data_IF_543555557732
#
_entry.id   IF_543555557732
#
_cell.length_a   1.000
_cell.length_b   1.000
_cell.length_c   1.000
_cell.angle_alpha   90.00
_cell.angle_beta   90.00
_cell.angle_gamma   90.00
#
_symmetry.space_group_name_H-M   'P 1'
#
loop_
_entity.id
_entity.type
_entity.pdbx_description
1 polymer ?
#
# COMPACT_ATOMS: atom_id res chain seq x y z
N UNK A 1 14.73 6.39 -52.16
CA UNK A 1 13.84 7.82 -51.81
C UNK A 1 12.70 8.61 -51.80
N UNK A 2 12.05 9.45 -51.06
CA UNK A 2 10.97 9.95 -50.78
C UNK A 2 9.93 9.95 -51.43
N UNK A 3 8.83 10.23 -51.78
CA UNK A 3 7.44 10.95 -51.21
C UNK A 3 6.19 9.88 -50.88
N UNK A 4 6.07 11.11 -49.88
CA UNK A 4 4.98 11.08 -48.90
C UNK A 4 3.40 11.53 -49.66
N UNK A 5 2.30 11.24 -50.23
CA UNK A 5 1.25 12.05 -50.51
C UNK A 5 -0.22 12.00 -49.33
N UNK A 6 -0.69 13.42 -49.27
CA UNK A 6 -1.34 13.26 -47.69
C UNK A 6 -2.98 12.79 -48.48
N UNK A 7 -3.79 12.66 -47.33
CA UNK A 7 -4.95 12.45 -47.83
C UNK A 7 -6.21 12.10 -46.62
N UNK A 8 -6.88 13.32 -45.77
CA UNK A 8 -8.05 12.61 -44.65
C UNK A 8 -8.79 13.72 -45.69
N UNK A 9 -10.43 13.52 -44.83
CA UNK A 9 -11.16 12.56 -44.28
C UNK A 9 -12.27 11.89 -44.38
N UNK A 10 -12.34 11.00 -43.37
CA UNK A 10 -13.63 10.27 -43.56
C UNK A 10 -13.88 9.50 -42.23
N UNK A 11 -15.47 10.15 -42.08
CA UNK A 11 -16.62 10.12 -40.95
C UNK A 11 -17.27 9.36 -40.14
N UNK A 12 -17.48 9.50 -38.94
CA UNK A 12 -17.96 7.95 -38.17
C UNK A 12 -17.39 7.52 -37.27
N UNK A 13 -17.54 7.06 -36.32
CA UNK A 13 -18.64 7.59 -35.48
C UNK A 13 -18.06 6.91 -34.17
N UNK A 14 -19.12 7.50 -32.90
CA UNK A 14 -18.71 7.39 -30.94
C UNK A 14 -19.71 6.40 -31.21
N UNK A 15 -18.77 5.26 -30.14
CA UNK A 15 -19.45 4.43 -28.89
C UNK A 15 -18.40 4.12 -28.65
N UNK A 16 -18.36 4.13 -26.87
CA UNK A 16 -17.96 2.95 -25.97
C UNK A 16 -18.67 2.30 -25.62
N UNK A 17 -17.56 1.18 -24.99
CA UNK A 17 -17.69 0.68 -23.40
C UNK A 17 -16.78 -0.42 -23.00
N UNK A 18 -16.67 -0.40 -21.87
CA UNK A 18 -15.86 -1.27 -21.01
C UNK A 18 -16.51 -2.97 -21.67
N UNK A 19 -15.15 -3.65 -21.31
CA UNK A 19 -15.23 -4.87 -20.29
C UNK A 19 -13.77 -5.52 -19.71
N UNK A 20 -13.84 -5.08 -18.88
CA UNK A 20 -12.92 -6.30 -17.84
C UNK A 20 -11.75 -6.94 -17.83
N UNK A 21 -10.33 -6.59 -17.89
CA UNK A 21 -9.28 -7.31 -17.38
C UNK A 21 -9.57 -7.75 -15.96
N UNK A 22 -10.07 -8.91 -16.23
CA UNK A 22 -9.98 -9.74 -15.16
C UNK A 22 -8.57 -9.90 -14.10
N UNK A 23 -8.35 -8.96 -13.15
CA UNK A 23 -7.14 -9.50 -12.27
C UNK A 23 -6.59 -10.79 -11.68
N UNK A 24 -6.57 -11.39 -12.41
CA UNK A 24 -6.07 -13.07 -12.08
C UNK A 24 -4.85 -12.70 -10.77
N UNK A 25 -5.34 -12.75 -9.55
CA UNK A 25 -4.64 -13.18 -8.33
C UNK A 25 -3.40 -14.16 -8.74
N UNK A 26 -2.09 -14.21 -8.77
CA UNK A 26 -1.00 -15.74 -9.06
C UNK A 26 -1.56 -16.04 -7.61
N UNK A 27 -2.21 -17.45 -7.87
CA UNK A 27 -2.27 -18.28 -6.82
C UNK A 27 -0.70 -18.71 -6.50
N UNK A 28 0.26 -18.34 -5.84
CA UNK A 28 1.23 -19.06 -5.05
C UNK A 28 1.10 -18.62 -3.32
N UNK A 29 0.42 -20.42 -3.12
CA UNK A 29 -0.02 -20.57 -1.82
C UNK A 29 1.29 -21.08 -1.26
N UNK A 30 2.53 -20.67 -0.98
CA UNK A 30 3.54 -21.01 -0.06
C UNK A 30 3.00 -21.38 1.48
N UNK A 31 3.56 -22.76 1.64
CA UNK A 31 2.73 -22.34 3.61
C UNK A 31 2.68 -21.50 4.25
N UNK A 32 2.03 -20.76 4.49
CA UNK A 32 2.66 -19.57 5.41
C UNK A 32 3.40 -19.76 6.35
N UNK A 33 4.08 -21.01 6.96
CA UNK A 33 5.08 -21.24 8.08
C UNK A 33 6.09 -21.17 7.47
N UNK A 34 6.52 -21.15 6.09
CA UNK A 34 7.45 -21.16 5.34
C UNK A 34 8.41 -19.75 5.34
N UNK A 35 7.27 -18.71 5.38
CA UNK A 35 8.26 -17.26 5.69
C UNK A 35 8.30 -16.96 7.25
N UNK A 36 7.96 -17.62 8.27
CA UNK A 36 8.18 -17.50 9.67
C UNK A 36 9.63 -18.30 10.09
N UNK A 37 10.25 -19.10 9.31
CA UNK A 37 11.40 -20.16 9.26
C UNK A 37 12.62 -19.42 8.64
N UNK A 38 12.47 -18.58 8.77
CA UNK A 38 14.08 -17.72 8.03
C UNK A 38 14.59 -17.35 9.49
N UNK A 39 15.86 -18.17 9.50
CA UNK A 39 17.07 -17.56 11.10
C UNK A 39 16.95 -16.35 11.18
N UNK A 40 16.45 -15.57 12.25
CA UNK A 40 16.05 -14.46 12.29
C UNK A 40 17.58 -13.92 13.51
N UNK A 41 19.01 -13.23 12.77
CA UNK A 41 20.21 -12.93 13.42
C UNK A 41 19.59 -11.98 14.47
N UNK A 42 19.74 -12.99 15.67
CA UNK A 42 19.38 -11.59 17.12
C UNK A 42 20.47 -10.86 16.74
N UNK A 43 20.08 -9.26 16.79
CA UNK A 43 21.19 -8.54 16.77
C UNK A 43 22.47 -8.71 17.95
N UNK A 44 23.56 -9.13 18.00
CA UNK A 44 24.43 -9.03 19.07
C UNK A 44 24.68 -8.13 19.38
N UNK A 45 24.92 -7.60 20.72
CA UNK A 45 25.13 -6.21 20.70
C UNK A 45 27.14 -5.96 20.33
N UNK A 46 27.37 -5.44 19.47
CA UNK A 46 28.52 -5.17 18.85
C UNK A 46 28.17 -5.07 17.11
N UNK A 47 27.05 -4.33 16.52
CA UNK A 47 26.84 -4.14 15.40
C UNK A 47 28.00 -3.63 14.03
N UNK A 48 28.63 -3.21 13.24
CA UNK A 48 29.06 -2.79 12.39
C UNK A 48 28.08 -2.57 11.52
N UNK A 49 28.63 -0.97 11.01
CA UNK A 49 27.78 -0.18 10.44
C UNK A 49 27.33 -0.61 9.00
N UNK A 50 28.03 -1.76 8.40
CA UNK A 50 27.57 -2.85 7.36
C UNK A 50 26.42 -3.80 7.50
N UNK A 51 26.10 -4.01 8.78
CA UNK A 51 25.12 -5.31 9.30
C UNK A 51 23.50 -4.27 9.05
N UNK A 52 23.98 -2.57 9.20
CA UNK A 52 22.33 -2.01 9.74
C UNK A 52 22.27 -1.90 8.65
N UNK A 53 23.22 -1.30 7.61
CA UNK A 53 22.69 -0.91 6.18
C UNK A 53 22.20 -2.42 5.71
N UNK A 54 22.74 -3.76 6.05
CA UNK A 54 22.54 -4.55 4.85
C UNK A 54 20.33 -4.81 5.66
N UNK A 55 20.38 -5.02 7.05
CA UNK A 55 19.08 -5.23 7.36
C UNK A 55 17.96 -3.94 6.59
N UNK A 56 18.72 -3.03 7.17
CA UNK A 56 17.37 -1.74 6.13
C UNK A 56 17.49 -1.83 4.94
N UNK A 57 18.41 -2.50 4.14
CA UNK A 57 18.01 -3.16 2.85
C UNK A 57 16.99 -4.27 2.38
N UNK A 58 17.01 -5.26 3.42
CA UNK A 58 15.93 -5.79 3.56
C UNK A 58 14.49 -5.84 3.77
N UNK A 59 14.64 -4.73 5.11
CA UNK A 59 13.67 -4.16 5.28
C UNK A 59 13.11 -3.48 4.32
N UNK A 60 13.01 -2.65 3.34
CA UNK A 60 13.05 -1.71 2.04
C UNK A 60 12.36 -2.57 1.35
N UNK A 61 12.97 -4.20 1.14
CA UNK A 61 12.64 -4.86 0.07
C UNK A 61 11.57 -5.55 0.39
N UNK A 62 11.23 -6.15 1.69
CA UNK A 62 10.02 -6.85 1.98
C UNK A 62 8.73 -6.01 2.49
N UNK A 63 9.49 -4.54 2.38
CA UNK A 63 7.98 -4.04 3.04
C UNK A 63 7.35 -3.09 1.24
N UNK A 64 8.41 -2.76 0.02
CA UNK A 64 7.95 -2.49 -0.92
C UNK A 64 7.77 -3.73 -1.68
N UNK A 65 7.88 -5.01 -1.47
CA UNK A 65 6.96 -6.28 -2.25
C UNK A 65 5.42 -6.32 -1.20
N UNK A 66 5.68 -6.20 0.14
CA UNK A 66 4.36 -6.06 0.51
C UNK A 66 3.12 -4.83 -0.03
N UNK A 67 3.76 -3.11 -0.38
CA UNK A 67 3.05 -2.47 -0.92
C UNK A 67 2.44 -3.39 -2.39
N UNK A 68 3.27 -3.49 -3.04
CA UNK A 68 2.77 -3.92 -4.18
C UNK A 68 2.03 -4.99 -4.67
N UNK A 69 2.06 -5.87 -3.52
CA UNK A 69 1.02 -6.94 -3.41
C UNK A 69 -0.70 -6.50 -2.80
N UNK A 70 0.00 -5.46 -1.48
CA UNK A 70 -1.38 -4.80 -1.21
C UNK A 70 -1.96 -4.20 -2.22
N UNK A 71 -1.69 -3.29 -3.05
CA UNK A 71 -1.77 -2.59 -4.13
C UNK A 71 -1.86 -1.29 -3.45
N UNK A 72 -0.84 -0.82 -2.10
CA UNK A 72 -0.91 0.43 -1.57
C UNK A 72 0.35 1.57 -2.26
N UNK A 73 -0.07 2.41 -2.40
CA UNK A 73 0.29 3.78 -3.26
C UNK A 73 1.83 4.00 -2.47
N UNK A 74 2.65 4.31 -3.74
CA UNK A 74 4.05 5.00 -3.12
C UNK A 74 4.29 6.42 -1.93
N UNK A 75 3.10 7.10 -2.38
CA UNK A 75 2.62 8.18 -1.39
C UNK A 75 2.21 7.41 -0.14
N UNK A 76 1.69 6.15 0.72
CA UNK A 76 1.44 6.28 1.74
C UNK A 76 2.83 6.31 2.86
N UNK A 77 4.00 6.28 2.26
CA UNK A 77 5.15 6.24 3.21
C UNK A 77 5.26 7.90 3.66
N UNK A 78 4.97 8.77 3.02
CA UNK A 78 4.58 10.36 2.74
C UNK A 78 3.96 10.57 4.37
N UNK A 79 2.76 10.09 4.51
CA UNK A 79 2.23 10.30 5.56
C UNK A 79 2.37 10.31 7.09
N UNK A 80 2.31 10.85 7.83
CA UNK A 80 2.95 11.22 9.29
C UNK A 80 2.55 10.22 10.12
N UNK A 81 1.26 9.63 10.01
CA UNK A 81 0.70 8.19 10.23
C UNK A 81 1.66 7.19 10.00
N UNK A 82 2.21 6.78 8.99
CA UNK A 82 3.60 6.03 8.85
C UNK A 82 4.74 5.98 9.32
N UNK A 83 5.04 6.54 9.89
CA UNK A 83 6.46 7.42 11.04
C UNK A 83 5.81 6.85 12.26
N UNK A 84 4.71 7.25 12.85
CA UNK A 84 4.22 6.43 13.97
C UNK A 84 3.95 4.80 13.96
N UNK A 85 3.37 4.33 13.08
CA UNK A 85 3.46 3.09 12.97
C UNK A 85 4.80 2.01 13.35
N UNK A 86 5.42 2.97 12.19
CA UNK A 86 7.34 2.45 12.31
C UNK A 86 7.49 2.43 13.59
N UNK A 87 7.47 3.58 14.04
CA UNK A 87 7.97 3.83 15.73
C UNK A 87 6.98 2.78 16.88
N UNK A 88 5.71 2.71 17.00
CA UNK A 88 5.17 1.30 17.86
C UNK A 88 5.78 -0.14 17.24
N UNK A 89 5.86 -0.18 15.99
CA UNK A 89 6.01 -1.46 15.66
C UNK A 89 7.92 -1.82 16.29
N UNK A 90 8.59 -1.10 16.19
CA UNK A 90 9.85 -0.60 16.72
C UNK A 90 9.90 -1.20 18.03
N UNK A 91 9.31 0.08 18.72
CA UNK A 91 9.08 -0.38 20.42
C UNK A 91 8.32 -1.75 20.88
N UNK A 92 7.71 -2.13 19.52
CA UNK A 92 6.80 -3.98 20.23
C UNK A 92 7.94 -4.67 20.40
N UNK A 93 9.25 -5.03 19.21
CA UNK A 93 10.42 -5.78 19.30
C UNK A 93 10.39 -6.72 18.68
N UNK A 94 11.28 -7.45 18.22
CA UNK A 94 11.90 -8.34 17.48
C UNK A 94 10.90 -9.89 17.09
N UNK A 95 9.42 -9.77 18.24
CA UNK A 95 8.89 -11.08 18.15
C UNK A 95 7.53 -10.24 17.62
N UNK A 96 6.90 -9.45 17.08
CA UNK A 96 5.53 -9.02 16.32
C UNK A 96 5.12 -10.00 16.08
N UNK A 97 3.95 -10.77 16.42
CA UNK A 97 3.29 -11.73 15.01
C UNK A 97 2.39 -10.56 14.40
N UNK A 98 2.47 -10.79 13.45
CA UNK A 98 1.70 -10.28 12.18
C UNK A 98 0.00 -9.91 12.97
N UNK A 99 -0.38 -8.78 12.69
CA UNK A 99 -1.87 -8.19 13.69
C UNK A 99 -2.75 -9.57 12.14
N UNK A 100 -3.32 -10.03 12.97
CA UNK A 100 -5.03 -11.01 12.01
C UNK A 100 -5.59 -9.59 11.41
N UNK A 101 -6.40 -10.00 10.56
CA UNK A 101 -7.02 -9.42 9.69
C UNK A 101 -8.73 -8.67 10.50
N UNK A 102 -8.61 -9.96 12.28
CA UNK A 102 -10.14 -9.59 12.82
C UNK A 102 -9.41 -8.06 13.55
N UNK A 103 -8.35 -8.22 14.04
CA UNK A 103 -7.28 -7.51 15.02
C UNK A 103 -7.47 -5.85 14.24
N UNK A 104 -7.20 -6.01 13.20
CA UNK A 104 -6.81 -4.86 11.89
C UNK A 104 -8.02 -4.22 11.44
N UNK A 105 -9.02 -4.91 11.47
CA UNK A 105 -10.76 -4.74 10.93
C UNK A 105 -11.45 -3.42 11.75
N UNK A 106 -11.08 -4.01 13.13
CA UNK A 106 -11.95 -3.16 13.65
C UNK A 106 -11.72 -1.94 13.93
N UNK A 107 -10.17 -1.63 14.39
CA UNK A 107 -9.56 0.05 14.32
C UNK A 107 -9.54 0.57 12.53
N UNK A 108 -9.77 0.23 11.70
CA UNK A 108 -9.72 0.53 11.07
C UNK A 108 -11.05 1.21 10.71
N UNK A 109 -11.98 0.56 11.15
CA UNK A 109 -13.65 0.51 11.24
C UNK A 109 -13.79 1.97 12.12
N UNK A 110 -12.91 2.28 13.08
CA UNK A 110 -13.07 3.66 13.95
C UNK A 110 -12.61 4.71 13.33
N UNK A 111 -11.33 4.41 12.27
CA UNK A 111 -10.33 5.69 11.75
C UNK A 111 -11.63 6.33 10.61
N UNK A 112 -12.32 5.18 9.84
CA UNK A 112 -13.32 5.64 9.02
C UNK A 112 -14.52 6.74 9.46
N UNK A 113 -14.66 6.00 10.67
CA UNK A 113 -16.29 6.75 11.36
C UNK A 113 -15.56 7.96 12.20
N UNK A 114 -14.62 8.07 12.66
CA UNK A 114 -13.87 9.80 12.89
C UNK A 114 -13.58 10.66 11.59
N UNK A 115 -13.07 10.27 10.66
CA UNK A 115 -13.14 10.68 9.15
C UNK A 115 -14.74 11.49 8.88
N UNK A 116 -15.72 10.17 9.24
CA UNK A 116 -16.87 10.93 8.95
C UNK A 116 -17.49 11.88 9.45
N UNK A 117 -17.50 11.74 11.37
CA UNK A 117 -17.41 12.24 11.72
C UNK A 117 -16.97 14.15 11.78
N UNK A 118 -15.54 14.13 11.33
CA UNK A 118 -15.12 15.09 11.16
C UNK A 118 -15.36 15.89 9.83
N UNK A 119 -16.21 15.04 8.81
CA UNK A 119 -16.61 15.62 7.41
C UNK A 119 -18.25 16.09 7.87
N UNK A 120 -18.72 15.67 9.08
CA UNK A 120 -20.15 16.44 9.41
C UNK A 120 -20.26 17.68 9.21
N UNK A 121 -19.64 18.82 9.83
CA UNK A 121 -19.84 20.12 9.82
C UNK A 121 -19.84 21.01 8.31
N UNK A 122 -19.28 20.15 7.55
CA UNK A 122 -19.28 20.32 6.21
C UNK A 122 -20.08 20.16 5.44
N UNK A 123 -20.22 18.81 5.77
CA UNK A 123 -21.20 18.56 4.67
C UNK A 123 -23.02 19.00 5.33
N UNK A 124 -23.17 19.73 6.50
CA UNK A 124 -24.35 21.00 6.66
C UNK A 124 -24.38 21.87 6.59
N UNK A 125 -22.80 22.15 6.32
CA UNK A 125 -22.46 23.83 5.77
C UNK A 125 -23.20 23.70 4.51
N UNK A 126 -22.48 22.67 3.69
CA UNK A 126 -22.63 22.61 2.33
C UNK A 126 -24.20 22.39 1.97
N UNK A 127 -25.02 21.72 2.69
CA UNK A 127 -26.82 21.37 2.40
C UNK A 127 -27.42 22.96 2.69
N UNK A 128 -26.81 23.40 3.17
CA UNK A 128 -27.46 25.28 3.11
C UNK A 128 -26.71 25.52 2.43
N UNK A 129 -25.94 26.01 2.13
CA UNK A 129 -25.19 26.89 1.34
C UNK A 129 -24.92 26.85 -0.32
N UNK A 130 -24.90 25.60 -0.53
CA UNK A 130 -24.26 24.68 -2.38
C UNK A 130 -22.74 24.79 -2.41
N UNK A 131 -22.42 24.85 -3.64
CA UNK A 131 -21.18 24.65 -4.14
C UNK A 131 -20.77 26.24 -4.51
#
# INVERSE_FOLDING_TARGET
MIIWTSLTPSSGSRSNNESNSLFKKPKQTVPLHLYYNTPSRQMKLGETDDVKKELKDQVCKSFAKWMYDAGISFNAVNYPSFNTFCQVVGQYGPYVKPSTYHEVRFPLKKEVELTLDAMKEHKNEWKTYGC
#
